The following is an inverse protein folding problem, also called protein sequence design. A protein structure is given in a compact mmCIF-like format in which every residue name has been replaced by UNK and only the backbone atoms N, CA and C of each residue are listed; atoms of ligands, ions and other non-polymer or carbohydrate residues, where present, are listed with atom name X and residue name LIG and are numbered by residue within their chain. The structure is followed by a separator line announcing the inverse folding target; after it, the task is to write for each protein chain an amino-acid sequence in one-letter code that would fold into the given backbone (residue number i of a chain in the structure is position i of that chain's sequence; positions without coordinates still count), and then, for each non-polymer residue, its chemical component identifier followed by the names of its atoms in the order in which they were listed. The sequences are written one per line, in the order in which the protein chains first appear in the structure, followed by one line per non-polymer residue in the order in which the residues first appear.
data_IF_107951387700
#
_entry.id   IF_107951387700
#
_cell.length_a   1.000
_cell.length_b   1.000
_cell.length_c   1.000
_cell.angle_alpha   90.00
_cell.angle_beta   90.00
_cell.angle_gamma   90.00
#
_symmetry.space_group_name_H-M   'P 1'
#
loop_
_entity.id
_entity.type
_entity.pdbx_description
1 polymer ?
2 non-polymer ?
3 water ?
#
# COMPACT_ATOMS: atom_id res chain seq x y z
N UNK A 1 4.23 4.91 -13.94
CA UNK A 1 4.53 4.68 -12.52
C UNK A 1 4.66 3.20 -12.20
N UNK A 2 5.41 3.03 -11.10
CA UNK A 2 5.79 1.72 -10.62
C UNK A 2 5.28 1.55 -9.18
N UNK A 3 4.24 0.73 -9.00
CA UNK A 3 3.66 0.43 -7.70
C UNK A 3 3.54 -1.06 -7.51
N UNK A 4 3.67 -1.52 -6.27
CA UNK A 4 3.30 -2.90 -5.89
C UNK A 4 2.45 -2.76 -4.66
N UNK A 5 1.20 -3.12 -4.76
CA UNK A 5 0.20 -2.91 -3.72
C UNK A 5 -0.29 -4.27 -3.26
N UNK A 6 0.15 -4.67 -2.09
CA UNK A 6 -0.15 -6.02 -1.58
C UNK A 6 -1.29 -5.93 -0.57
N UNK A 7 -2.19 -6.91 -0.56
CA UNK A 7 -3.21 -6.90 0.45
C UNK A 7 -2.61 -7.07 1.85
N UNK A 8 -1.52 -7.82 1.96
CA UNK A 8 -1.04 -8.23 3.27
C UNK A 8 0.39 -8.71 3.15
N UNK A 9 1.04 -8.79 4.34
CA UNK A 9 2.45 -9.08 4.30
C UNK A 9 2.79 -10.56 4.30
N UNK A 10 1.95 -11.43 4.86
CA UNK A 10 2.43 -12.79 5.12
C UNK A 10 1.38 -13.83 4.80
N UNK A 11 1.64 -14.79 3.92
CA UNK A 11 0.74 -15.87 3.59
C UNK A 11 0.78 -16.89 4.75
N UNK A 12 -0.31 -17.61 4.94
CA UNK A 12 -0.28 -18.62 6.01
C UNK A 12 0.87 -19.60 5.81
N UNK A 13 1.56 -19.86 6.92
CA UNK A 13 2.69 -20.75 7.00
C UNK A 13 3.93 -20.26 6.30
N UNK A 14 3.91 -19.02 5.82
CA UNK A 14 5.05 -18.51 5.09
C UNK A 14 5.71 -17.35 5.84
N UNK A 15 6.83 -16.87 5.25
CA UNK A 15 7.57 -15.88 6.01
C UNK A 15 7.03 -14.52 5.62
N UNK A 16 7.25 -13.58 6.53
CA UNK A 16 6.71 -12.23 6.25
C UNK A 16 7.37 -11.73 4.97
N UNK A 17 6.60 -11.22 4.01
CA UNK A 17 6.83 -10.71 2.67
C UNK A 17 7.32 -11.80 1.68
N UNK A 18 7.29 -13.07 2.02
CA UNK A 18 7.88 -14.10 1.14
C UNK A 18 7.25 -14.12 -0.23
N UNK A 19 5.94 -14.01 -0.31
CA UNK A 19 5.27 -14.04 -1.61
C UNK A 19 5.51 -12.78 -2.44
N UNK A 20 5.91 -11.71 -1.75
CA UNK A 20 6.20 -10.44 -2.40
C UNK A 20 7.59 -10.45 -3.05
N UNK A 21 8.52 -11.26 -2.53
CA UNK A 21 9.90 -11.12 -3.02
C UNK A 21 10.07 -11.29 -4.52
N UNK A 22 9.50 -12.30 -5.17
CA UNK A 22 9.72 -12.42 -6.62
C UNK A 22 9.11 -11.23 -7.37
N UNK A 23 7.97 -10.71 -6.89
CA UNK A 23 7.33 -9.55 -7.49
C UNK A 23 8.20 -8.30 -7.41
N UNK A 24 8.79 -8.09 -6.21
CA UNK A 24 9.72 -6.97 -6.03
C UNK A 24 10.94 -7.16 -6.89
N UNK A 25 11.53 -8.37 -6.87
CA UNK A 25 12.73 -8.58 -7.69
C UNK A 25 12.47 -8.30 -9.15
N UNK A 26 11.31 -8.69 -9.66
CA UNK A 26 10.97 -8.46 -11.06
C UNK A 26 10.81 -6.97 -11.37
N UNK A 27 10.47 -6.16 -10.36
CA UNK A 27 10.13 -4.78 -10.60
C UNK A 27 11.23 -3.79 -10.27
N UNK A 28 12.23 -4.19 -9.49
CA UNK A 28 13.25 -3.26 -9.02
C UNK A 28 14.01 -2.55 -10.14
N UNK A 29 14.33 -3.34 -11.17
CA UNK A 29 15.09 -2.74 -12.28
C UNK A 29 16.36 -2.04 -11.82
N UNK A 30 17.08 -2.58 -10.85
CA UNK A 30 18.36 -2.04 -10.41
C UNK A 30 18.30 -1.03 -9.29
N UNK A 31 17.09 -0.67 -8.86
CA UNK A 31 16.94 0.28 -7.73
C UNK A 31 17.50 -0.34 -6.47
N UNK A 32 18.09 0.54 -5.65
CA UNK A 32 18.65 0.05 -4.38
C UNK A 32 18.21 0.87 -3.18
N UNK A 33 18.18 2.21 -3.25
CA UNK A 33 17.98 2.95 -2.01
C UNK A 33 16.50 3.02 -1.67
N UNK A 34 16.17 2.55 -0.47
CA UNK A 34 14.78 2.54 -0.04
C UNK A 34 14.60 3.27 1.29
N UNK A 35 13.49 4.00 1.40
CA UNK A 35 13.03 4.44 2.71
C UNK A 35 11.84 3.62 3.13
N UNK A 36 11.83 3.20 4.39
CA UNK A 36 10.69 2.49 4.98
C UNK A 36 9.90 3.48 5.84
N UNK A 37 8.59 3.50 5.60
CA UNK A 37 7.64 4.33 6.33
C UNK A 37 6.92 3.40 7.32
N UNK A 38 7.27 3.49 8.61
CA UNK A 38 6.78 2.51 9.58
C UNK A 38 5.55 2.93 10.35
N UNK A 39 5.03 4.13 10.04
CA UNK A 39 4.12 4.83 10.95
C UNK A 39 2.77 4.13 11.13
N UNK A 40 2.37 3.18 10.28
CA UNK A 40 1.14 2.44 10.58
C UNK A 40 1.32 1.61 11.85
N UNK A 41 2.55 1.26 12.18
CA UNK A 41 2.76 0.29 13.27
C UNK A 41 2.58 0.96 14.62
N UNK A 42 2.02 0.18 15.52
CA UNK A 42 1.43 0.58 16.77
C UNK A 42 2.00 -0.22 17.94
N UNK A 43 1.87 -1.53 17.90
CA UNK A 43 2.22 -2.46 18.97
C UNK A 43 3.67 -2.94 18.91
N UNK A 44 4.37 -2.70 17.83
CA UNK A 44 5.78 -2.94 17.58
C UNK A 44 6.54 -1.64 17.40
N UNK A 45 7.78 -1.57 17.84
CA UNK A 45 8.43 -0.29 17.63
C UNK A 45 8.71 -0.08 16.15
N UNK A 46 8.81 1.20 15.77
CA UNK A 46 9.16 1.34 14.35
C UNK A 46 10.55 0.86 13.99
N UNK A 47 11.44 1.08 14.94
CA UNK A 47 12.80 0.63 14.79
C UNK A 47 12.75 -0.86 14.44
N UNK A 48 12.05 -1.64 15.29
CA UNK A 48 12.07 -3.07 14.97
C UNK A 48 11.38 -3.43 13.67
N UNK A 49 10.33 -2.67 13.33
CA UNK A 49 9.63 -2.88 12.05
C UNK A 49 10.54 -2.71 10.83
N UNK A 50 11.38 -1.69 10.88
CA UNK A 50 12.35 -1.48 9.78
C UNK A 50 13.32 -2.62 9.57
N UNK A 51 13.79 -3.34 10.59
CA UNK A 51 14.77 -4.45 10.43
C UNK A 51 14.28 -5.70 9.69
N UNK A 52 13.05 -6.11 10.01
CA UNK A 52 12.47 -7.26 9.31
C UNK A 52 12.57 -7.00 7.81
N UNK A 53 12.10 -5.80 7.38
CA UNK A 53 12.04 -5.38 5.99
C UNK A 53 13.43 -5.38 5.34
N UNK A 54 14.39 -4.76 6.03
CA UNK A 54 15.80 -4.75 5.57
C UNK A 54 16.33 -6.18 5.43
N UNK A 55 15.96 -7.08 6.33
CA UNK A 55 16.46 -8.43 6.30
C UNK A 55 16.06 -9.18 5.05
N UNK A 56 14.74 -8.99 4.76
CA UNK A 56 14.31 -9.83 3.64
C UNK A 56 14.60 -9.17 2.30
N UNK A 57 14.71 -7.82 2.32
CA UNK A 57 14.98 -7.12 1.07
C UNK A 57 16.46 -6.87 0.79
N UNK A 58 17.30 -6.88 1.82
CA UNK A 58 18.72 -6.69 1.47
C UNK A 58 19.26 -7.65 0.43
N UNK A 59 18.99 -8.93 0.44
CA UNK A 59 19.51 -9.84 -0.61
C UNK A 59 19.06 -9.48 -2.02
N UNK A 60 17.92 -8.81 -2.15
CA UNK A 60 17.39 -8.34 -3.42
C UNK A 60 18.11 -7.06 -3.88
N UNK A 61 19.06 -6.57 -3.07
CA UNK A 61 19.84 -5.38 -3.49
C UNK A 61 19.19 -4.13 -2.97
N UNK A 62 18.32 -4.19 -2.00
CA UNK A 62 17.60 -3.05 -1.47
C UNK A 62 18.20 -2.65 -0.13
N UNK A 63 18.60 -1.38 -0.02
CA UNK A 63 19.13 -0.86 1.24
C UNK A 63 18.04 -0.07 1.93
N UNK A 64 17.48 -0.62 3.00
CA UNK A 64 16.33 -0.01 3.64
C UNK A 64 16.75 0.82 4.82
N UNK A 65 16.35 2.08 4.81
CA UNK A 65 16.53 2.96 5.95
C UNK A 65 15.17 3.42 6.49
N UNK A 66 15.02 3.36 7.82
CA UNK A 66 13.73 3.79 8.39
C UNK A 66 13.65 5.30 8.38
N UNK A 67 12.50 5.83 7.96
CA UNK A 67 12.41 7.29 7.77
C UNK A 67 12.41 8.02 9.09
N UNK A 68 12.07 7.32 10.18
CA UNK A 68 12.18 7.81 11.54
C UNK A 68 13.62 7.81 12.05
N UNK A 69 14.60 7.31 11.34
CA UNK A 69 15.97 7.16 11.82
C UNK A 69 16.94 7.98 10.96
N UNK A 70 16.44 8.92 10.16
CA UNK A 70 17.30 9.78 9.35
C UNK A 70 17.09 11.23 9.76
N UNK A 71 18.16 12.01 9.60
CA UNK A 71 18.09 13.39 10.08
C UNK A 71 17.16 14.28 9.27
N UNK A 72 17.06 14.01 7.97
CA UNK A 72 16.24 14.82 7.05
C UNK A 72 15.31 13.89 6.24
N UNK A 73 14.15 13.58 6.82
CA UNK A 73 13.26 12.62 6.18
C UNK A 73 12.77 13.13 4.85
N UNK A 74 12.56 14.43 4.68
CA UNK A 74 12.12 14.96 3.40
C UNK A 74 13.17 14.69 2.35
N UNK A 75 14.45 15.02 2.69
CA UNK A 75 15.51 14.75 1.72
C UNK A 75 15.70 13.27 1.45
N UNK A 76 15.52 12.46 2.52
CA UNK A 76 15.63 11.01 2.30
C UNK A 76 14.63 10.54 1.25
N UNK A 77 13.40 11.04 1.35
CA UNK A 77 12.36 10.69 0.37
C UNK A 77 12.76 11.25 -1.00
N UNK A 78 13.24 12.49 -1.06
CA UNK A 78 13.57 13.09 -2.36
C UNK A 78 14.67 12.29 -3.06
N UNK A 79 15.55 11.64 -2.32
CA UNK A 79 16.68 10.93 -2.91
C UNK A 79 16.39 9.45 -3.08
N UNK A 80 15.36 8.94 -2.46
CA UNK A 80 15.10 7.49 -2.47
C UNK A 80 14.70 6.99 -3.85
N UNK A 81 15.13 5.76 -4.15
CA UNK A 81 14.64 5.11 -5.37
C UNK A 81 13.41 4.27 -5.13
N UNK A 82 13.14 3.93 -3.86
CA UNK A 82 12.07 3.04 -3.47
C UNK A 82 11.44 3.57 -2.19
N UNK A 83 10.12 3.60 -2.14
CA UNK A 83 9.37 4.00 -0.93
C UNK A 83 8.59 2.77 -0.49
N UNK A 84 8.79 2.36 0.74
CA UNK A 84 8.15 1.14 1.24
C UNK A 84 7.27 1.50 2.41
N UNK A 85 5.99 1.15 2.36
CA UNK A 85 5.05 1.58 3.38
C UNK A 85 4.39 0.34 3.98
N UNK A 86 4.69 0.12 5.28
CA UNK A 86 4.23 -1.09 5.94
C UNK A 86 2.80 -0.96 6.44
N UNK A 87 2.33 -2.12 6.86
CA UNK A 87 1.00 -2.30 7.36
C UNK A 87 0.89 -1.90 8.83
N UNK A 88 -0.34 -1.89 9.32
CA UNK A 88 -0.69 -1.45 10.68
C UNK A 88 -1.96 -0.61 10.60
N UNK A 89 -2.08 0.44 11.38
CA UNK A 89 -3.29 1.24 11.39
C UNK A 89 -3.21 2.36 10.35
N UNK A 90 -4.15 2.36 9.43
CA UNK A 90 -4.15 3.30 8.32
C UNK A 90 -4.30 4.74 8.75
N UNK A 91 -5.13 4.96 9.80
CA UNK A 91 -5.31 6.34 10.29
C UNK A 91 -4.03 6.86 10.90
N UNK A 92 -3.33 6.05 11.67
CA UNK A 92 -2.06 6.54 12.23
C UNK A 92 -1.04 6.73 11.14
N UNK A 93 -1.00 5.82 10.14
CA UNK A 93 -0.06 6.02 9.02
C UNK A 93 -0.27 7.37 8.35
N UNK A 94 -1.54 7.68 8.04
CA UNK A 94 -1.84 8.95 7.35
C UNK A 94 -1.61 10.14 8.25
N UNK A 95 -2.00 10.05 9.52
CA UNK A 95 -1.75 11.17 10.45
C UNK A 95 -0.30 11.52 10.52
N UNK A 96 0.53 10.52 10.73
CA UNK A 96 1.98 10.79 10.86
C UNK A 96 2.58 11.28 9.55
N UNK A 97 2.16 10.67 8.43
CA UNK A 97 2.72 11.08 7.16
C UNK A 97 2.37 12.55 6.87
N UNK A 98 1.11 12.91 7.17
CA UNK A 98 0.66 14.27 6.97
C UNK A 98 1.36 15.26 7.90
N UNK A 99 1.34 14.93 9.20
CA UNK A 99 1.91 15.86 10.18
C UNK A 99 3.38 16.07 9.96
N UNK A 100 4.08 15.06 9.47
CA UNK A 100 5.52 15.15 9.23
C UNK A 100 5.84 15.78 7.88
N UNK A 101 4.83 16.15 7.11
CA UNK A 101 5.07 16.82 5.81
C UNK A 101 5.61 15.84 4.77
N UNK A 102 5.31 14.57 4.90
CA UNK A 102 5.89 13.57 3.99
C UNK A 102 4.94 13.09 2.92
N UNK A 103 3.67 13.37 3.06
CA UNK A 103 2.71 12.83 2.12
C UNK A 103 2.92 13.37 0.72
N UNK A 104 2.91 14.68 0.52
CA UNK A 104 3.16 15.14 -0.87
C UNK A 104 4.55 14.74 -1.36
N UNK A 105 5.63 14.88 -0.57
CA UNK A 105 6.95 14.39 -1.02
C UNK A 105 6.94 12.92 -1.46
N UNK A 106 6.25 12.04 -0.75
CA UNK A 106 6.26 10.65 -1.21
C UNK A 106 5.56 10.54 -2.57
N UNK A 107 4.41 11.20 -2.72
CA UNK A 107 3.71 11.13 -3.99
C UNK A 107 4.57 11.71 -5.11
N UNK A 108 5.19 12.87 -4.86
CA UNK A 108 6.02 13.46 -5.88
C UNK A 108 7.14 12.52 -6.31
N UNK A 109 7.74 11.85 -5.31
CA UNK A 109 8.90 11.03 -5.63
C UNK A 109 8.49 9.81 -6.45
N UNK A 110 7.34 9.22 -6.15
CA UNK A 110 6.84 8.10 -6.96
C UNK A 110 6.48 8.62 -8.34
N UNK A 111 5.86 9.81 -8.42
CA UNK A 111 5.59 10.35 -9.76
C UNK A 111 6.86 10.53 -10.55
N UNK A 112 7.96 10.85 -9.87
CA UNK A 112 9.23 11.03 -10.56
C UNK A 112 10.02 9.75 -10.77
N UNK A 113 9.42 8.58 -10.53
CA UNK A 113 10.02 7.32 -10.95
C UNK A 113 10.33 6.31 -9.86
N UNK A 114 10.20 6.68 -8.58
CA UNK A 114 10.55 5.69 -7.55
C UNK A 114 9.51 4.58 -7.54
N UNK A 115 10.00 3.40 -7.16
CA UNK A 115 9.08 2.28 -6.94
C UNK A 115 8.41 2.42 -5.58
N UNK A 116 7.08 2.31 -5.54
CA UNK A 116 6.33 2.31 -4.30
C UNK A 116 5.94 0.88 -3.98
N UNK A 117 6.24 0.39 -2.79
CA UNK A 117 5.76 -0.93 -2.31
C UNK A 117 4.95 -0.69 -1.07
N UNK A 118 3.71 -1.14 -1.01
CA UNK A 118 2.90 -0.96 0.17
C UNK A 118 2.09 -2.23 0.41
N UNK A 119 1.92 -2.60 1.66
CA UNK A 119 1.01 -3.69 1.96
C UNK A 119 0.01 -3.24 3.00
N UNK A 120 -1.19 -3.81 2.95
CA UNK A 120 -2.19 -3.49 4.01
C UNK A 120 -2.43 -2.00 4.05
N UNK A 121 -2.20 -1.34 5.20
CA UNK A 121 -2.35 0.12 5.27
C UNK A 121 -1.54 0.84 4.17
N UNK A 122 -0.37 0.31 3.81
CA UNK A 122 0.42 0.96 2.78
C UNK A 122 -0.18 0.79 1.40
N UNK A 123 -0.98 -0.23 1.16
CA UNK A 123 -1.76 -0.26 -0.08
C UNK A 123 -2.87 0.76 -0.05
N UNK A 124 -3.56 0.94 1.10
CA UNK A 124 -4.58 1.97 1.23
C UNK A 124 -4.01 3.34 0.91
N UNK A 125 -2.81 3.61 1.41
CA UNK A 125 -2.21 4.94 1.31
C UNK A 125 -2.00 5.35 -0.14
N UNK A 126 -1.83 4.42 -1.05
CA UNK A 126 -1.58 4.76 -2.45
C UNK A 126 -2.81 5.31 -3.18
N UNK A 127 -3.98 5.07 -2.59
CA UNK A 127 -5.25 5.38 -3.23
C UNK A 127 -5.62 6.86 -3.05
N UNK A 128 -6.71 7.32 -3.64
CA UNK A 128 -7.06 8.74 -3.44
C UNK A 128 -7.37 9.09 -2.01
N UNK A 129 -7.98 8.14 -1.27
CA UNK A 129 -8.35 8.38 0.11
C UNK A 129 -8.19 7.06 0.86
N UNK A 130 -8.29 7.15 2.18
CA UNK A 130 -8.34 5.94 3.02
C UNK A 130 -9.76 5.54 3.36
N UNK A 131 -10.77 5.91 2.57
CA UNK A 131 -12.16 5.67 2.92
C UNK A 131 -12.50 4.18 2.91
N UNK A 132 -11.64 3.33 2.32
CA UNK A 132 -11.92 1.88 2.29
C UNK A 132 -11.02 1.08 3.23
N UNK A 133 -10.45 1.70 4.25
CA UNK A 133 -9.82 0.87 5.30
C UNK A 133 -10.86 0.15 6.17
N UNK A 134 -10.41 -0.99 6.69
CA UNK A 134 -11.14 -1.78 7.69
C UNK A 134 -10.76 -1.39 9.12
N UNK A 135 -9.79 -0.50 9.26
CA UNK A 135 -9.22 -0.18 10.52
C UNK A 135 -10.13 0.70 11.37
N UNK A 136 -9.88 0.61 12.67
CA UNK A 136 -10.59 1.47 13.64
C UNK A 136 -9.96 2.86 13.67
N UNK A 137 -10.76 3.91 13.81
CA UNK A 137 -10.24 5.29 13.75
C UNK A 137 -9.57 5.76 15.02
N UNK A 138 -8.39 5.18 15.28
CA UNK A 138 -7.81 5.40 16.60
C UNK A 138 -7.17 6.78 16.75
N UNK A 139 -6.84 7.43 15.65
CA UNK A 139 -6.34 8.81 15.66
C UNK A 139 -6.96 9.51 14.45
N UNK A 140 -7.15 10.80 14.60
CA UNK A 140 -7.67 11.62 13.52
C UNK A 140 -6.54 12.08 12.61
N UNK A 141 -6.55 11.67 11.33
CA UNK A 141 -5.46 12.04 10.45
C UNK A 141 -5.56 13.42 9.82
N UNK A 142 -6.58 14.19 10.14
CA UNK A 142 -6.76 15.56 9.61
C UNK A 142 -6.89 15.55 8.09
N UNK A 143 -7.84 14.74 7.64
CA UNK A 143 -8.12 14.55 6.24
C UNK A 143 -8.00 13.08 5.85
N UNK A 144 -8.89 12.61 5.00
CA UNK A 144 -8.83 11.22 4.53
C UNK A 144 -8.14 11.11 3.18
N UNK A 145 -7.75 12.21 2.55
CA UNK A 145 -7.02 12.15 1.30
C UNK A 145 -5.64 11.55 1.54
N UNK A 146 -5.22 10.77 0.58
CA UNK A 146 -3.97 10.01 0.71
C UNK A 146 -3.04 10.31 -0.45
N UNK A 147 -2.22 9.35 -0.91
CA UNK A 147 -1.22 9.72 -1.93
C UNK A 147 -1.79 9.95 -3.30
N UNK A 148 -2.94 9.35 -3.59
CA UNK A 148 -3.61 9.60 -4.88
C UNK A 148 -2.76 9.18 -6.08
N UNK A 149 -2.02 8.09 -5.91
CA UNK A 149 -1.15 7.53 -6.95
C UNK A 149 -1.85 6.49 -7.78
N UNK A 150 -2.71 5.70 -7.17
CA UNK A 150 -3.53 4.67 -7.78
C UNK A 150 -4.97 5.16 -7.74
N UNK A 151 -5.69 5.25 -8.85
CA UNK A 151 -6.95 5.97 -8.84
C UNK A 151 -8.17 5.21 -8.26
N UNK A 152 -8.03 3.93 -8.02
CA UNK A 152 -9.17 3.15 -7.49
C UNK A 152 -9.01 2.99 -5.99
N UNK A 153 -10.12 2.70 -5.31
CA UNK A 153 -10.06 2.46 -3.87
C UNK A 153 -9.85 0.98 -3.59
N UNK A 154 -8.84 0.65 -2.82
CA UNK A 154 -8.58 -0.74 -2.41
C UNK A 154 -9.11 -0.98 -1.02
N UNK A 155 -9.86 -2.04 -0.85
CA UNK A 155 -10.21 -2.57 0.47
C UNK A 155 -9.38 -3.83 0.67
N UNK A 156 -8.27 -3.73 1.41
CA UNK A 156 -7.42 -4.91 1.57
C UNK A 156 -8.01 -5.87 2.59
N UNK A 157 -7.39 -7.03 2.73
CA UNK A 157 -7.87 -8.05 3.68
C UNK A 157 -9.32 -8.40 3.36
N UNK A 158 -9.71 -8.34 2.10
CA UNK A 158 -11.13 -8.46 1.78
C UNK A 158 -11.64 -9.88 2.05
N UNK A 159 -12.78 -9.82 2.75
CA UNK A 159 -13.65 -10.98 2.89
C UNK A 159 -15.07 -10.48 3.23
N UNK A 160 -15.99 -11.18 2.63
CA UNK A 160 -17.40 -10.87 2.94
C UNK A 160 -17.89 -11.90 3.98
N UNK A 170 -21.95 -6.81 7.09
CA UNK A 170 -21.02 -7.34 6.09
C UNK A 170 -20.17 -6.32 5.34
N UNK A 171 -19.04 -6.79 4.82
CA UNK A 171 -18.08 -5.91 4.19
C UNK A 171 -18.64 -5.30 2.91
N UNK A 172 -19.31 -6.12 2.10
CA UNK A 172 -19.91 -5.53 0.89
C UNK A 172 -20.95 -4.49 1.28
N UNK A 173 -21.75 -4.70 2.32
CA UNK A 173 -22.72 -3.67 2.67
C UNK A 173 -22.03 -2.38 3.12
N UNK A 174 -20.92 -2.47 3.82
CA UNK A 174 -20.22 -1.23 4.20
C UNK A 174 -19.71 -0.53 2.94
N UNK A 175 -19.20 -1.31 1.99
CA UNK A 175 -18.72 -0.68 0.73
C UNK A 175 -19.87 -0.05 -0.03
N UNK A 176 -21.04 -0.73 -0.01
CA UNK A 176 -22.21 -0.16 -0.68
C UNK A 176 -22.63 1.17 -0.06
N UNK A 177 -22.49 1.32 1.27
CA UNK A 177 -22.78 2.64 1.85
C UNK A 177 -21.82 3.72 1.34
N UNK A 178 -20.51 3.39 1.26
CA UNK A 178 -19.57 4.32 0.66
C UNK A 178 -20.03 4.70 -0.75
N UNK A 179 -20.52 3.71 -1.53
CA UNK A 179 -20.93 4.02 -2.93
C UNK A 179 -22.21 4.85 -3.02
N UNK A 180 -23.00 4.94 -1.94
CA UNK A 180 -24.10 5.91 -1.89
C UNK A 180 -23.54 7.32 -1.75
N UNK A 181 -22.57 7.50 -0.83
CA UNK A 181 -22.06 8.85 -0.61
C UNK A 181 -21.02 9.28 -1.66
N UNK A 182 -20.42 8.30 -2.32
CA UNK A 182 -19.39 8.59 -3.31
C UNK A 182 -19.63 7.72 -4.52
N UNK A 183 -20.68 8.00 -5.28
CA UNK A 183 -21.10 7.08 -6.34
C UNK A 183 -20.12 6.95 -7.47
N UNK A 184 -19.10 7.78 -7.57
CA UNK A 184 -18.21 7.73 -8.70
C UNK A 184 -17.09 6.70 -8.47
N UNK A 185 -16.96 6.12 -7.27
CA UNK A 185 -15.83 5.30 -6.91
C UNK A 185 -15.90 3.88 -7.44
N UNK A 186 -14.69 3.34 -7.67
CA UNK A 186 -14.51 1.91 -7.94
C UNK A 186 -13.80 1.37 -6.70
N UNK A 187 -14.40 0.36 -6.06
CA UNK A 187 -13.77 -0.22 -4.87
C UNK A 187 -13.34 -1.67 -5.17
N UNK A 188 -12.07 -1.97 -4.94
CA UNK A 188 -11.50 -3.28 -5.16
C UNK A 188 -11.41 -4.02 -3.84
N UNK A 189 -12.16 -5.11 -3.74
CA UNK A 189 -12.03 -5.97 -2.52
C UNK A 189 -10.89 -6.95 -2.80
N UNK A 190 -9.71 -6.61 -2.24
CA UNK A 190 -8.47 -7.34 -2.55
C UNK A 190 -8.21 -8.31 -1.43
N UNK A 191 -8.41 -9.61 -1.63
CA UNK A 191 -8.28 -10.57 -0.54
C UNK A 191 -6.82 -10.75 -0.12
N UNK A 192 -6.64 -11.28 1.08
CA UNK A 192 -5.29 -11.69 1.47
C UNK A 192 -4.75 -12.64 0.42
N UNK A 193 -3.47 -12.56 0.20
CA UNK A 193 -2.77 -13.35 -0.79
C UNK A 193 -2.64 -12.65 -2.12
N UNK A 194 -3.37 -11.56 -2.35
CA UNK A 194 -3.45 -10.94 -3.69
C UNK A 194 -2.76 -9.59 -3.67
N UNK A 195 -2.59 -9.07 -4.88
CA UNK A 195 -1.85 -7.80 -5.03
C UNK A 195 -2.26 -7.16 -6.34
N UNK A 196 -1.87 -5.89 -6.49
CA UNK A 196 -1.94 -5.18 -7.76
C UNK A 196 -0.56 -4.65 -8.07
N UNK A 197 -0.03 -5.00 -9.24
CA UNK A 197 1.29 -4.55 -9.64
C UNK A 197 1.14 -3.58 -10.81
N UNK A 198 1.54 -2.36 -10.57
CA UNK A 198 1.42 -1.32 -11.57
C UNK A 198 2.80 -1.10 -12.18
N UNK A 199 2.96 -1.40 -13.46
CA UNK A 199 4.30 -1.31 -14.05
C UNK A 199 4.21 -0.95 -15.52
N UNK A 200 5.07 -0.15 -16.09
CA UNK A 200 5.22 0.06 -17.52
C UNK A 200 3.88 0.31 -18.22
N UNK A 201 3.03 0.99 -17.47
CA UNK A 201 1.77 1.49 -17.99
C UNK A 201 0.66 0.49 -17.88
N UNK A 202 0.58 -0.24 -16.80
CA UNK A 202 -0.37 -1.34 -16.72
C UNK A 202 -0.63 -1.70 -15.25
N UNK A 203 -1.87 -1.74 -14.80
CA UNK A 203 -2.21 -2.18 -13.45
C UNK A 203 -2.75 -3.61 -13.56
N UNK A 204 -2.01 -4.56 -13.00
CA UNK A 204 -2.34 -5.97 -13.21
C UNK A 204 -2.65 -6.61 -11.86
N UNK A 205 -3.76 -7.35 -11.78
CA UNK A 205 -4.12 -8.10 -10.59
C UNK A 205 -3.37 -9.42 -10.51
N UNK A 206 -2.94 -9.81 -9.32
CA UNK A 206 -2.29 -11.08 -9.15
C UNK A 206 -2.72 -11.70 -7.83
N UNK A 207 -2.47 -13.02 -7.77
CA UNK A 207 -2.64 -13.79 -6.54
C UNK A 207 -3.75 -14.85 -6.78
N UNK A 208 -3.84 -15.81 -5.87
CA UNK A 208 -4.67 -16.99 -6.08
C UNK A 208 -6.09 -16.89 -5.59
N UNK A 209 -6.44 -15.82 -4.88
CA UNK A 209 -7.80 -15.79 -4.35
C UNK A 209 -8.70 -14.91 -5.18
N UNK A 210 -10.02 -14.91 -4.92
CA UNK A 210 -10.94 -14.15 -5.78
C UNK A 210 -10.97 -12.69 -5.34
N UNK A 211 -10.77 -11.80 -6.30
CA UNK A 211 -10.87 -10.37 -6.13
C UNK A 211 -12.24 -9.92 -6.61
N UNK A 212 -12.79 -8.92 -5.94
CA UNK A 212 -14.08 -8.40 -6.32
C UNK A 212 -14.01 -6.91 -6.59
N UNK A 213 -14.84 -6.45 -7.49
CA UNK A 213 -14.92 -5.00 -7.69
C UNK A 213 -16.35 -4.58 -7.48
N UNK A 214 -16.50 -3.41 -6.83
CA UNK A 214 -17.78 -2.84 -6.51
C UNK A 214 -17.87 -1.42 -7.08
N UNK A 215 -18.93 -1.20 -7.88
CA UNK A 215 -19.28 0.12 -8.38
C UNK A 215 -20.77 0.37 -8.08
N UNK A 216 -21.11 1.64 -8.01
CA UNK A 216 -22.49 2.00 -7.61
C UNK A 216 -23.47 1.42 -8.61
N UNK A 217 -24.49 0.72 -8.08
CA UNK A 217 -25.58 0.23 -8.94
C UNK A 217 -25.16 -1.04 -9.67
N UNK A 218 -23.95 -1.51 -9.47
CA UNK A 218 -23.43 -2.68 -10.20
C UNK A 218 -23.21 -3.83 -9.26
N UNK A 219 -23.65 -5.01 -9.71
CA UNK A 219 -23.38 -6.23 -8.99
C UNK A 219 -21.87 -6.43 -8.86
N UNK A 220 -21.52 -7.10 -7.78
CA UNK A 220 -20.09 -7.37 -7.58
C UNK A 220 -19.54 -8.19 -8.74
N UNK A 221 -18.36 -7.88 -9.23
CA UNK A 221 -17.74 -8.55 -10.35
C UNK A 221 -16.47 -9.23 -9.84
N UNK A 222 -16.33 -10.53 -10.09
CA UNK A 222 -15.15 -11.28 -9.68
C UNK A 222 -14.11 -11.12 -10.78
N UNK A 223 -12.91 -10.83 -10.32
CA UNK A 223 -11.81 -10.60 -11.22
C UNK A 223 -10.80 -11.73 -11.04
N UNK A 224 -10.29 -12.06 -12.20
CA UNK A 224 -9.31 -13.12 -12.34
C UNK A 224 -7.90 -12.58 -12.28
N UNK A 225 -7.01 -13.45 -11.81
CA UNK A 225 -5.60 -13.15 -11.88
C UNK A 225 -5.24 -12.76 -13.30
N UNK A 226 -4.47 -11.68 -13.48
CA UNK A 226 -4.04 -11.19 -14.76
C UNK A 226 -4.98 -10.14 -15.27
N UNK A 227 -6.13 -9.95 -14.61
CA UNK A 227 -7.00 -8.86 -15.02
C UNK A 227 -6.26 -7.52 -15.03
N UNK A 228 -6.49 -6.71 -16.04
CA UNK A 228 -5.87 -5.39 -16.12
C UNK A 228 -6.89 -4.30 -15.86
N UNK A 229 -6.58 -3.40 -14.95
CA UNK A 229 -7.51 -2.31 -14.62
C UNK A 229 -7.54 -1.25 -15.69
X LIG B 1 -11.10 -9.68 -16.33
#
# INVERSE_FOLDING_TARGET
MELLLLSNSTLPGKAWLEHALPLIANQLNGRRSAVFIPFAGVTQTWDEYTDKTAEVLAPLGVNVTGIHRVADPLAAIEKAEIIIVGGGNTFQLLKESRERGLLAPMADRVKRGALYIGWSAGANLACPTIRTTNDMPIVDPNGFDALDLFPLQINPHFTNALPEGHKGETREQRIRELLVVAPELTVIGLPEGNWIQVSNGQAVLGGPNTTWVFKAGEEAVALEAGHRF
CD CD
#
